data_IF_849423108216
#
_entry.id   IF_849423108216
#
_cell.length_a   1.000
_cell.length_b   1.000
_cell.length_c   1.000
_cell.angle_alpha   90.00
_cell.angle_beta   90.00
_cell.angle_gamma   90.00
#
_symmetry.space_group_name_H-M   'P 1'
#
loop_
_entity.id
_entity.type
_entity.pdbx_description
1 polymer ?
#
# COMPACT_ATOMS: atom_id res chain seq x y z
N UNK A 1 1.29 8.66 -24.60
CA UNK A 1 0.18 8.06 -23.80
C UNK A 1 -0.76 9.05 -23.77
N UNK A 2 -2.54 8.42 -23.96
CA UNK A 2 -3.54 9.19 -23.38
C UNK A 2 -3.51 8.46 -22.45
N UNK A 3 -4.75 8.64 -21.38
CA UNK A 3 -4.89 8.35 -20.30
C UNK A 3 -5.56 6.84 -19.98
N UNK A 4 -6.45 6.56 -21.13
CA UNK A 4 -6.61 5.53 -21.19
C UNK A 4 -5.57 3.83 -21.17
N UNK A 5 -4.28 4.10 -21.97
CA UNK A 5 -2.95 3.68 -22.20
C UNK A 5 -2.56 3.52 -21.40
N UNK A 6 -2.58 4.66 -20.15
CA UNK A 6 -1.42 5.12 -19.04
C UNK A 6 -2.20 3.95 -18.05
N UNK A 7 -3.57 4.28 -17.92
CA UNK A 7 -4.43 3.55 -17.44
C UNK A 7 -4.43 1.66 -17.48
N UNK A 8 -4.22 1.33 -18.30
CA UNK A 8 -3.96 -0.33 -18.56
C UNK A 8 -2.35 -0.40 -18.33
N UNK A 9 -1.58 0.76 -18.66
CA UNK A 9 -0.31 -0.15 -18.41
C UNK A 9 0.03 -0.15 -16.53
N UNK A 10 -0.75 1.20 -15.83
CA UNK A 10 0.17 1.09 -14.29
C UNK A 10 -1.54 0.42 -13.58
N UNK A 11 -2.03 0.08 -14.05
CA UNK A 11 -3.17 -0.37 -13.57
C UNK A 11 -4.16 0.68 -12.49
N UNK A 12 -3.65 1.78 -12.60
CA UNK A 12 -4.23 2.64 -11.84
C UNK A 12 -5.77 3.38 -12.67
N UNK A 13 -7.12 3.72 -11.71
CA UNK A 13 -7.72 4.05 -12.90
C UNK A 13 -7.64 5.22 -13.54
N UNK A 14 -8.53 5.72 -14.20
CA UNK A 14 -8.17 7.11 -15.24
C UNK A 14 -8.89 8.05 -13.81
N UNK A 15 -9.67 7.55 -13.31
CA UNK A 15 -9.97 8.99 -11.85
C UNK A 15 -9.07 9.21 -11.13
N UNK A 16 -8.24 8.36 -10.80
CA UNK A 16 -7.30 7.80 -9.78
C UNK A 16 -5.67 8.88 -10.50
N UNK A 17 -5.66 8.55 -11.35
CA UNK A 17 -4.74 9.24 -12.51
C UNK A 17 -5.06 10.79 -12.39
N UNK A 18 -6.35 11.45 -12.60
CA UNK A 18 -6.59 12.72 -12.89
C UNK A 18 -6.72 12.89 -11.20
N UNK A 19 -7.35 12.38 -10.40
CA UNK A 19 -6.96 12.77 -8.55
C UNK A 19 -5.55 12.95 -8.49
N UNK A 20 -4.42 12.04 -8.70
CA UNK A 20 -3.45 12.33 -8.65
C UNK A 20 -2.78 13.45 -9.03
N UNK A 21 -3.04 13.91 -10.52
CA UNK A 21 -2.68 15.44 -10.96
C UNK A 21 -3.24 16.79 -10.07
N UNK A 22 -4.35 16.68 -9.84
CA UNK A 22 -5.07 17.35 -8.94
C UNK A 22 -4.23 17.64 -7.98
N UNK A 23 -4.16 16.71 -7.21
CA UNK A 23 -3.67 17.12 -5.77
C UNK A 23 -1.86 17.69 -5.52
N UNK A 24 -1.46 18.08 -7.28
CA UNK A 24 0.08 17.96 -7.08
C UNK A 24 1.02 16.15 -6.93
N UNK A 25 0.20 15.58 -6.70
CA UNK A 25 1.02 14.36 -6.48
C UNK A 25 1.64 13.42 -7.42
N UNK A 26 1.21 14.12 -8.94
CA UNK A 26 2.17 13.85 -10.12
C UNK A 26 2.33 15.10 -10.50
N UNK A 27 3.38 15.68 -11.64
CA UNK A 27 4.08 16.71 -11.56
C UNK A 27 2.43 16.81 -13.12
N UNK A 28 2.01 18.35 -13.23
CA UNK A 28 0.96 18.91 -14.10
C UNK A 28 1.20 18.18 -15.93
N UNK A 29 0.44 16.94 -16.25
CA UNK A 29 0.62 16.63 -17.16
C UNK A 29 0.38 17.38 -18.80
N UNK A 30 1.29 17.53 -19.55
CA UNK A 30 1.06 17.94 -20.80
C UNK A 30 -0.04 17.52 -21.18
N UNK A 31 -0.68 18.59 -22.26
CA UNK A 31 -1.80 18.68 -22.94
C UNK A 31 -1.50 19.04 -24.86
N UNK A 32 -2.22 18.32 -25.08
CA UNK A 32 -1.95 18.24 -27.36
C UNK A 32 -3.34 19.76 -26.94
N UNK A 33 -2.80 19.87 -27.93
CA UNK A 33 -3.17 21.43 -28.90
C UNK A 33 -5.02 21.03 -28.64
N UNK A 34 -5.70 20.01 -28.82
CA UNK A 34 -7.16 19.25 -28.30
C UNK A 34 -7.61 19.94 -26.45
N UNK A 35 -6.39 19.60 -26.00
CA UNK A 35 -7.03 19.61 -24.53
C UNK A 35 -6.63 18.61 -24.08
N UNK A 36 -6.34 17.50 -24.62
CA UNK A 36 -5.99 16.18 -24.46
C UNK A 36 -4.97 15.77 -23.60
N UNK A 37 -4.86 15.36 -22.52
CA UNK A 37 -3.73 14.81 -21.82
C UNK A 37 -2.68 14.18 -22.75
N UNK A 38 -1.67 14.09 -22.48
CA UNK A 38 -0.35 13.21 -23.51
C UNK A 38 0.34 13.02 -22.31
N UNK A 39 0.85 11.84 -21.62
CA UNK A 39 1.74 11.32 -20.72
C UNK A 39 2.51 10.84 -21.51
N UNK A 40 4.16 11.54 -20.92
CA UNK A 40 5.14 11.03 -21.09
C UNK A 40 5.68 9.42 -20.71
N UNK A 41 6.87 8.96 -21.43
CA UNK A 41 7.26 7.74 -20.37
C UNK A 41 7.94 8.50 -19.00
N UNK A 42 8.25 9.60 -18.51
CA UNK A 42 8.48 9.91 -17.31
C UNK A 42 7.39 9.92 -16.47
N UNK A 43 6.45 10.77 -16.91
CA UNK A 43 4.85 10.73 -16.53
C UNK A 43 4.60 9.42 -15.69
N UNK A 44 4.60 8.25 -16.87
CA UNK A 44 4.28 6.88 -16.25
C UNK A 44 4.93 6.35 -15.32
N UNK A 45 6.24 6.47 -15.17
CA UNK A 45 7.70 5.95 -14.29
C UNK A 45 6.88 6.59 -12.87
N UNK A 46 6.75 7.61 -12.64
CA UNK A 46 6.41 8.51 -11.82
C UNK A 46 4.77 7.91 -11.28
N UNK A 47 3.84 7.58 -11.79
CA UNK A 47 2.87 6.87 -11.56
C UNK A 47 2.91 5.56 -11.22
N UNK A 48 3.82 5.10 -11.55
CA UNK A 48 4.13 3.47 -11.24
C UNK A 48 4.70 3.32 -10.09
N UNK A 49 5.64 4.15 -9.84
CA UNK A 49 6.26 4.46 -8.27
C UNK A 49 5.36 4.73 -7.34
N UNK A 50 4.24 6.12 -7.40
CA UNK A 50 3.45 6.68 -6.89
C UNK A 50 2.51 4.90 -5.92
N UNK A 51 2.46 4.09 -7.21
CA UNK A 51 1.11 2.84 -7.06
C UNK A 51 1.87 1.93 -6.13
N UNK A 52 2.95 1.87 -6.99
CA UNK A 52 3.84 0.29 -5.63
C UNK A 52 3.86 1.16 -4.68
N UNK A 53 4.32 2.61 -4.08
CA UNK A 53 4.45 2.87 -2.77
C UNK A 53 3.11 3.12 -1.89
N UNK A 54 1.96 3.11 -2.71
CA UNK A 54 0.53 3.65 -1.80
C UNK A 54 0.77 2.21 -1.59
N UNK A 55 0.58 1.44 -2.70
CA UNK A 55 0.12 -0.43 -2.32
C UNK A 55 0.79 -0.58 -1.05
N UNK A 56 2.10 -0.48 -0.58
CA UNK A 56 3.18 -0.74 0.31
C UNK A 56 2.47 0.11 1.76
N UNK A 57 1.73 0.97 1.46
CA UNK A 57 0.83 1.42 2.59
C UNK A 57 1.29 3.09 2.28
N UNK A 58 2.00 3.60 2.35
CA UNK A 58 2.98 5.13 2.22
C UNK A 58 2.08 6.04 2.37
N UNK A 59 1.26 6.94 3.24
CA UNK A 59 0.69 8.10 3.22
C UNK A 59 0.82 8.52 1.95
N UNK A 60 -0.32 9.16 1.27
CA UNK A 60 -0.47 10.19 0.28
C UNK A 60 0.17 11.61 0.54
N UNK A 61 0.43 12.35 1.38
CA UNK A 61 0.90 13.32 2.60
C UNK A 61 2.39 12.88 2.46
N UNK A 62 2.62 11.61 2.85
CA UNK A 62 4.46 11.71 2.36
C UNK A 62 5.23 11.17 1.45
N UNK A 63 3.83 11.11 0.16
CA UNK A 63 4.51 10.61 -1.24
C UNK A 63 4.34 12.57 -1.85
N UNK A 64 3.16 13.41 -1.02
CA UNK A 64 3.29 14.84 -1.99
C UNK A 64 4.38 15.23 -1.00
N UNK A 65 4.61 15.29 0.02
CA UNK A 65 6.48 15.85 0.63
C UNK A 65 7.66 15.35 0.40
N UNK A 66 7.66 13.72 -0.49
CA UNK A 66 8.82 13.19 -1.42
C UNK A 66 8.84 14.09 -2.91
N UNK A 67 7.59 13.94 -3.31
CA UNK A 67 7.59 14.59 -4.93
C UNK A 67 7.66 16.10 -4.54
N UNK A 68 7.30 16.88 -3.90
CA UNK A 68 7.63 17.87 -3.50
C UNK A 68 9.14 18.08 -3.51
N UNK A 69 10.15 17.50 -2.50
CA UNK A 69 11.52 17.63 -2.68
C UNK A 69 12.08 17.47 -4.05
N UNK A 70 11.77 16.15 -4.56
CA UNK A 70 12.36 15.94 -5.91
C UNK A 70 12.27 17.40 -6.75
N UNK A 71 11.28 17.86 -6.66
CA UNK A 71 11.28 19.13 -7.56
C UNK A 71 12.06 20.44 -7.22
N UNK A 72 12.18 20.29 -5.92
CA UNK A 72 12.96 21.56 -5.19
C UNK A 72 14.40 20.65 -5.40
N UNK A 73 15.07 20.37 -6.10
CA UNK A 73 16.32 19.79 -6.88
C UNK A 73 16.88 19.51 -6.17
N UNK A 74 18.44 18.86 -6.23
CA UNK A 74 19.50 18.31 -6.49
C UNK A 74 19.68 18.89 -4.16
N UNK A 75 18.95 20.15 -4.17
CA UNK A 75 19.85 20.12 -2.45
C UNK A 75 18.70 19.35 -1.29
N UNK A 76 17.77 19.03 -2.17
CA UNK A 76 16.94 18.37 -1.29
C UNK A 76 17.47 16.58 -0.88
N UNK A 77 18.23 16.37 -1.91
CA UNK A 77 19.02 14.75 -1.88
C UNK A 77 18.65 14.10 -0.42
N UNK A 78 19.39 14.71 0.37
CA UNK A 78 19.09 14.19 2.24
C UNK A 78 17.63 14.10 2.41
N UNK A 79 17.65 15.35 2.78
CA UNK A 79 15.96 15.02 3.65
C UNK A 79 14.96 14.23 2.51
N UNK A 80 15.40 13.63 1.05
CA UNK A 80 14.94 12.54 0.11
C UNK A 80 15.10 11.02 0.77
N UNK A 81 16.66 10.70 1.33
CA UNK A 81 16.99 10.14 1.59
C UNK A 81 16.46 9.86 3.15
N UNK A 82 16.24 10.67 3.87
CA UNK A 82 15.80 10.21 5.54
C UNK A 82 14.67 9.88 5.55
N UNK A 83 13.51 10.42 4.36
CA UNK A 83 12.28 10.51 4.47
C UNK A 83 12.25 9.23 4.12
N UNK A 84 12.89 8.91 2.84
CA UNK A 84 13.01 7.34 2.19
C UNK A 84 13.14 6.20 3.44
N UNK A 85 14.11 6.48 4.27
CA UNK A 85 14.79 5.53 5.35
C UNK A 85 13.68 5.82 6.66
N UNK A 86 12.61 6.56 6.95
CA UNK A 86 11.64 6.20 7.87
C UNK A 86 10.52 5.61 7.71
N UNK A 87 10.43 5.70 5.73
CA UNK A 87 9.32 5.14 5.37
C UNK A 87 9.97 2.99 5.38
N UNK A 88 10.77 3.13 5.41
CA UNK A 88 11.61 1.91 5.33
C UNK A 88 11.29 1.16 6.63
N UNK A 89 11.85 1.92 7.85
CA UNK A 89 11.72 1.55 8.70
C UNK A 89 10.00 0.88 9.11
N UNK A 90 9.13 1.46 8.78
CA UNK A 90 7.42 1.60 9.17
C UNK A 90 7.34 0.36 8.37
N UNK A 91 7.47 0.07 6.75
CA UNK A 91 7.55 -0.93 6.15
C UNK A 91 8.07 -2.40 6.81
N UNK A 92 9.43 -2.38 7.38
CA UNK A 92 9.94 -3.74 7.72
C UNK A 92 8.76 -3.49 9.31
N UNK A 93 8.53 -3.09 10.03
CA UNK A 93 7.46 -3.33 11.07
C UNK A 93 6.39 -4.14 10.83
N UNK A 94 5.87 -3.21 9.83
CA UNK A 94 4.60 -3.87 9.05
C UNK A 94 4.99 -5.57 8.84
N UNK A 95 5.89 -5.31 8.19
CA UNK A 95 6.42 -7.01 7.74
C UNK A 95 6.48 -7.61 8.85
N UNK A 96 6.94 -7.35 10.01
CA UNK A 96 7.46 -7.86 11.17
C UNK A 96 5.96 -8.25 11.63
N UNK A 97 5.27 -7.79 11.74
CA UNK A 97 3.77 -7.61 12.43
C UNK A 97 3.29 -8.66 11.07
N UNK A 98 3.52 -8.51 10.21
CA UNK A 98 2.14 -9.58 8.97
C UNK A 98 3.29 -10.93 9.15
N UNK A 99 4.01 -10.92 9.85
CA UNK A 99 5.19 -12.31 9.43
C UNK A 99 4.90 -13.07 11.19
N UNK A 100 4.79 -12.10 12.03
CA UNK A 100 4.22 -12.91 13.80
C UNK A 100 2.46 -13.65 13.25
N UNK A 101 1.83 -12.90 12.97
CA UNK A 101 0.54 -13.61 12.35
C UNK A 101 0.33 -14.69 11.52
N UNK A 102 1.34 -14.77 10.09
CA UNK A 102 1.23 -15.99 9.51
C UNK A 102 1.80 -16.79 10.47
N UNK A 103 2.83 -16.56 11.56
CA UNK A 103 3.59 -18.02 12.07
C UNK A 103 2.03 -18.20 13.20
N UNK A 104 1.80 -17.52 13.30
CA UNK A 104 0.29 -17.98 14.48
C UNK A 104 -0.31 -18.87 13.67
N UNK A 105 -0.64 -18.07 12.71
CA UNK A 105 -2.04 -19.15 11.95
C UNK A 105 -1.21 -20.38 11.18
N UNK A 106 -0.08 -20.33 10.83
CA UNK A 106 0.74 -21.75 10.79
C UNK A 106 0.46 -22.81 11.91
N UNK A 107 0.94 -22.39 12.81
CA UNK A 107 0.96 -22.96 14.32
C UNK A 107 -0.45 -23.64 14.77
N UNK A 108 -1.49 -22.91 14.62
CA UNK A 108 -2.48 -22.78 14.97
C UNK A 108 -3.15 -24.27 14.13
N UNK A 109 -3.26 -23.87 12.50
CA UNK A 109 -3.55 -24.87 11.55
C UNK A 109 -2.65 -26.70 11.78
N UNK A 110 -1.54 -26.01 11.87
CA UNK A 110 -0.91 -27.76 12.19
C UNK A 110 -0.70 -28.38 13.46
N UNK A 111 -1.53 -27.62 14.42
CA UNK A 111 -2.02 -28.38 15.55
C UNK A 111 -3.25 -28.22 16.13
N UNK A 112 -3.92 -28.08 15.25
CA UNK A 112 -5.52 -27.96 15.54
C UNK A 112 -6.22 -29.50 16.23
N UNK A 113 -5.69 -30.16 15.04
CA UNK A 113 -6.24 -31.49 15.39
C UNK A 113 -6.14 -32.14 17.06
N UNK A 114 -4.78 -31.89 17.30
CA UNK A 114 -4.16 -33.14 18.09
C UNK A 114 -4.02 -31.67 19.20
N UNK A 115 -3.75 -30.59 19.22
CA UNK A 115 -3.87 -29.45 20.51
C UNK A 115 -4.72 -28.82 20.91
N UNK A 116 -4.93 -27.62 20.31
CA UNK A 116 -5.88 -26.53 20.04
C UNK A 116 -7.26 -27.09 19.92
N UNK A 117 -7.60 -28.18 19.21
CA UNK A 117 -8.94 -28.49 18.75
C UNK A 117 -9.50 -29.16 20.45
N UNK A 118 -9.02 -30.04 21.24
CA UNK A 118 -8.83 -30.50 22.24
C UNK A 118 -9.47 -29.41 23.54
N UNK A 119 -8.38 -28.53 23.52
CA UNK A 119 -8.75 -27.53 23.93
C UNK A 119 -9.91 -26.29 24.22
N UNK A 120 -9.56 -26.39 22.75
CA UNK A 120 -10.99 -25.58 22.15
C UNK A 120 -12.33 -26.03 23.03
N UNK A 121 -12.63 -27.53 22.40
CA UNK A 121 -13.41 -28.19 22.95
C UNK A 121 -13.36 -28.44 24.59
N UNK A 122 -12.51 -28.49 25.17
CA UNK A 122 -12.67 -28.32 26.79
C UNK A 122 -13.09 -26.87 27.26
N UNK A 123 -12.84 -25.97 26.47
CA UNK A 123 -13.03 -24.93 27.14
C UNK A 123 -14.71 -24.79 26.59
N UNK A 124 -15.51 -25.13 25.66
CA UNK A 124 -16.64 -24.68 25.52
C UNK A 124 -17.50 -26.16 26.28
N UNK A 125 -16.93 -27.37 26.48
CA UNK A 125 -17.88 -28.80 27.59
C UNK A 125 -18.19 -27.73 28.76
N UNK A 126 -16.92 -27.15 29.52
CA UNK A 126 -17.15 -26.61 30.82
C UNK A 126 -17.98 -25.43 31.07
N UNK A 127 -19.47 -26.00 30.56
CA UNK A 127 -20.67 -24.79 30.53
C UNK A 127 -20.19 -23.31 29.88
N UNK A 128 -19.69 -22.96 28.73
CA UNK A 128 -19.17 -21.82 28.26
C UNK A 128 -20.45 -22.28 27.13
N UNK A 129 -21.42 -21.89 27.21
CA UNK A 129 -22.73 -22.38 26.20
C UNK A 129 -22.59 -21.42 25.24
N UNK A 130 -22.49 -19.98 26.01
CA UNK A 130 -22.48 -18.78 25.25
C UNK A 130 -21.72 -18.76 24.10
N UNK A 131 -20.41 -19.33 24.40
CA UNK A 131 -19.32 -18.92 23.30
C UNK A 131 -19.42 -19.91 22.41
N UNK A 132 -20.14 -21.43 22.49
CA UNK A 132 -20.66 -22.39 21.76
C UNK A 132 -21.03 -22.00 20.85
N UNK A 133 -22.64 -21.58 21.31
CA UNK A 133 -23.52 -20.68 20.17
C UNK A 133 -22.71 -19.69 19.35
N UNK A 134 -21.78 -18.91 20.05
CA UNK A 134 -21.76 -18.26 18.95
C UNK A 134 -20.22 -18.51 17.77
N UNK A 135 -19.93 -20.03 18.42
CA UNK A 135 -19.13 -20.45 16.78
C UNK A 135 -19.59 -21.02 15.97
N UNK A 136 -20.95 -21.51 16.15
CA UNK A 136 -21.45 -21.94 14.94
C UNK A 136 -21.23 -23.01 13.99
#
# INVERSE_FOLDING_TARGET
MNIKEVSDVTGLSADTIRYYERIGLVPKIARKSSGVREFSENDVAILEFVRCFRSAGMSIERLIEYMGLVQAGDSTVEARIDLLKEEQEELRSRLSEIQQALDRLDYKIENYQTILRGAENQLFADGSSSFKKGRG
#
